data_IF_728504050131
#
_entry.id   IF_728504050131
#
_cell.length_a   1.000
_cell.length_b   1.000
_cell.length_c   1.000
_cell.angle_alpha   90.00
_cell.angle_beta   90.00
_cell.angle_gamma   90.00
#
_symmetry.space_group_name_H-M   'P 1'
#
loop_
_entity.id
_entity.type
_entity.pdbx_description
1 polymer ?
#
# COMPACT_ATOMS: atom_id res chain seq x y z
N UNK A 1 -8.68 40.45 6.94
CA UNK A 1 -8.83 40.31 5.68
C UNK A 1 -10.02 38.89 5.25
N UNK A 2 -9.35 37.83 5.11
CA UNK A 2 -10.19 36.73 4.76
C UNK A 2 -11.55 36.63 5.49
N UNK A 3 -11.78 36.55 6.17
CA UNK A 3 -13.01 36.54 6.48
C UNK A 3 -14.17 37.60 5.93
N UNK A 4 -13.57 38.78 5.60
CA UNK A 4 -14.12 39.94 5.14
C UNK A 4 -14.50 39.19 4.04
N UNK A 5 -13.13 38.93 3.11
CA UNK A 5 -13.56 38.41 1.66
C UNK A 5 -14.65 37.24 1.44
N UNK A 6 -14.71 36.33 2.78
CA UNK A 6 -15.96 35.03 2.62
C UNK A 6 -16.96 35.63 2.61
N UNK A 7 -17.37 36.60 3.33
CA UNK A 7 -18.70 37.22 3.74
C UNK A 7 -18.59 38.31 2.84
N UNK A 8 -17.93 38.78 1.72
CA UNK A 8 -18.02 39.29 0.52
C UNK A 8 -18.53 38.59 -1.02
N UNK A 9 -18.50 37.60 -0.51
CA UNK A 9 -18.92 36.45 -1.57
C UNK A 9 -20.10 36.29 -1.51
N UNK A 10 -20.62 36.53 -0.61
CA UNK A 10 -22.27 35.68 0.10
C UNK A 10 -22.00 34.43 0.78
N UNK A 11 -20.61 33.99 1.52
CA UNK A 11 -20.89 32.89 2.09
C UNK A 11 -21.22 32.86 3.78
N UNK A 12 -21.89 32.19 4.10
CA UNK A 12 -22.72 32.49 5.25
C UNK A 12 -21.82 31.58 6.49
N UNK A 13 -21.43 30.22 5.75
CA UNK A 13 -21.21 28.83 6.90
C UNK A 13 -19.63 28.48 6.49
N UNK A 14 -18.60 29.05 7.35
CA UNK A 14 -17.62 28.36 6.77
C UNK A 14 -16.63 27.12 8.39
N UNK A 15 -16.15 26.14 7.53
CA UNK A 15 -15.31 25.34 8.02
C UNK A 15 -13.80 25.71 7.42
N UNK A 16 -13.03 25.71 8.46
CA UNK A 16 -11.21 25.78 9.14
C UNK A 16 -11.17 25.00 9.65
N UNK A 17 -9.59 24.37 9.67
CA UNK A 17 -8.39 23.75 10.26
C UNK A 17 -7.69 24.80 10.89
N UNK A 18 -7.93 24.13 12.22
CA UNK A 18 -6.69 25.09 13.09
C UNK A 18 -6.08 24.21 14.28
N UNK A 19 -4.70 24.29 15.02
CA UNK A 19 -4.15 23.93 16.04
C UNK A 19 -4.72 24.44 17.49
N UNK A 20 -5.15 24.23 18.08
CA UNK A 20 -5.36 24.57 19.50
C UNK A 20 -4.97 25.64 20.30
N UNK A 21 -3.83 26.03 19.57
CA UNK A 21 -2.78 27.59 20.12
C UNK A 21 -3.34 28.47 19.43
N UNK A 22 -3.92 28.30 18.27
CA UNK A 22 -4.67 29.57 17.77
C UNK A 22 -5.56 29.84 17.18
N UNK A 23 -6.92 29.22 18.66
CA UNK A 23 -7.85 29.82 18.73
C UNK A 23 -7.91 30.25 19.76
N UNK A 24 -7.76 31.63 19.49
CA UNK A 24 -7.85 32.71 20.16
C UNK A 24 -9.12 33.76 20.01
N UNK A 25 -9.24 34.52 21.23
CA UNK A 25 -10.67 35.59 21.13
C UNK A 25 -10.35 36.75 20.11
N UNK A 26 -8.97 37.04 19.69
CA UNK A 26 -8.71 37.85 18.50
C UNK A 26 -9.19 36.96 17.56
N UNK A 27 -8.33 36.16 16.95
CA UNK A 27 -8.49 35.46 15.86
C UNK A 27 -10.42 34.68 15.61
N UNK A 28 -10.92 34.46 16.19
CA UNK A 28 -12.26 34.21 16.50
C UNK A 28 -13.62 35.65 16.10
N UNK A 29 -13.09 36.46 16.63
CA UNK A 29 -13.35 37.61 16.61
C UNK A 29 -13.58 38.22 15.02
N UNK A 30 -12.87 37.63 14.31
CA UNK A 30 -12.79 38.12 12.87
C UNK A 30 -14.38 37.32 12.22
N UNK A 31 -14.28 36.08 12.91
CA UNK A 31 -15.37 35.59 11.71
C UNK A 31 -16.79 35.28 12.61
N UNK A 32 -17.09 36.28 13.45
CA UNK A 32 -18.00 36.82 14.42
C UNK A 32 -19.58 36.63 13.67
N UNK A 33 -19.14 37.17 12.22
CA UNK A 33 -20.60 37.07 11.06
C UNK A 33 -20.75 35.77 9.91
N UNK A 34 -20.16 34.90 10.48
CA UNK A 34 -20.41 33.51 10.15
C UNK A 34 -20.65 32.47 10.78
N UNK A 35 -21.70 31.31 10.21
CA UNK A 35 -21.62 29.93 11.49
C UNK A 35 -19.91 29.22 10.78
N UNK A 36 -19.57 29.70 12.29
CA UNK A 36 -18.08 29.10 11.65
C UNK A 36 -17.92 27.62 12.14
N UNK A 37 -17.32 27.05 12.18
CA UNK A 37 -16.81 25.38 12.33
C UNK A 37 -15.51 25.44 12.48
N UNK A 38 -14.53 24.48 13.65
CA UNK A 38 -13.56 24.45 13.58
C UNK A 38 -13.21 23.17 13.43
N UNK A 39 -12.32 22.98 12.77
CA UNK A 39 -11.55 21.04 12.45
C UNK A 39 -10.64 21.36 13.63
N UNK A 40 -10.12 20.53 14.32
CA UNK A 40 -9.03 20.78 14.94
C UNK A 40 -8.61 18.93 15.32
N UNK A 41 -7.56 18.67 14.57
CA UNK A 41 -7.30 17.08 14.42
C UNK A 41 -6.21 16.98 16.03
N UNK A 42 -7.47 16.19 16.87
CA UNK A 42 -7.16 15.51 18.61
C UNK A 42 -6.03 14.73 18.04
N UNK A 43 -6.73 13.69 17.27
CA UNK A 43 -5.56 12.45 17.06
C UNK A 43 -5.88 11.80 17.81
N UNK A 44 -5.87 11.38 19.12
CA UNK A 44 -6.05 11.11 20.30
C UNK A 44 -6.15 11.67 21.76
N UNK A 45 -7.36 11.16 22.59
CA UNK A 45 -7.18 11.68 23.85
C UNK A 45 -6.16 11.14 25.07
N UNK A 46 -5.20 10.62 24.70
CA UNK A 46 -3.85 10.52 25.35
C UNK A 46 -2.85 11.16 25.27
N UNK A 47 -2.68 11.64 26.57
CA UNK A 47 -1.05 12.83 26.83
C UNK A 47 -0.34 12.00 26.43
N UNK A 48 -0.01 10.59 27.14
CA UNK A 48 1.50 10.07 26.60
C UNK A 48 1.38 9.64 25.11
N UNK A 49 0.86 9.28 24.45
CA UNK A 49 0.31 9.22 23.15
C UNK A 49 0.90 10.17 22.44
N UNK A 50 -0.07 11.27 22.43
CA UNK A 50 0.38 12.80 21.65
C UNK A 50 1.72 13.33 22.01
N UNK A 51 2.14 13.05 23.00
CA UNK A 51 3.62 13.35 23.48
C UNK A 51 4.87 12.40 22.36
N UNK A 52 4.56 11.07 22.61
CA UNK A 52 4.80 10.44 21.58
C UNK A 52 5.03 10.36 20.30
N UNK A 53 4.02 10.73 19.80
CA UNK A 53 3.59 11.10 18.37
C UNK A 53 4.09 12.61 17.90
N UNK A 54 4.64 13.23 18.72
CA UNK A 54 5.03 14.78 18.52
C UNK A 54 3.48 15.75 18.00
N UNK A 55 2.76 15.61 18.56
CA UNK A 55 1.56 16.49 18.40
C UNK A 55 1.62 18.22 18.89
N UNK A 56 2.52 18.09 19.85
CA UNK A 56 2.90 19.44 20.04
C UNK A 56 1.67 20.07 20.99
N UNK A 57 0.58 19.57 21.46
CA UNK A 57 -0.34 20.23 22.55
C UNK A 57 -0.76 19.14 23.12
N UNK A 58 -1.73 19.38 24.52
CA UNK A 58 -2.41 18.34 25.25
C UNK A 58 -3.61 17.94 25.00
N UNK A 59 -4.53 16.95 25.92
CA UNK A 59 -6.20 17.16 25.57
C UNK A 59 -6.72 18.18 26.16
N UNK A 60 -6.08 18.41 27.27
CA UNK A 60 -6.33 20.09 27.94
C UNK A 60 -6.26 21.08 27.18
N UNK A 61 -5.47 21.44 25.92
CA UNK A 61 -5.04 22.34 25.22
C UNK A 61 -6.30 22.70 24.04
N UNK A 62 -6.67 21.27 23.82
CA UNK A 62 -7.69 20.83 23.05
C UNK A 62 -9.30 21.72 23.46
N UNK A 63 -9.16 20.75 24.92
CA UNK A 63 -10.76 21.29 25.42
C UNK A 63 -10.84 22.64 25.58
N UNK A 64 -10.03 23.03 26.11
CA UNK A 64 -9.63 25.19 26.23
C UNK A 64 -10.12 25.77 24.81
N UNK A 65 -9.38 25.01 23.99
CA UNK A 65 -9.93 25.79 22.54
C UNK A 65 -11.63 25.15 22.23
N UNK A 66 -11.74 24.40 22.49
CA UNK A 66 -13.28 23.73 22.15
C UNK A 66 -14.38 24.60 22.72
N UNK A 67 -13.87 24.68 24.37
CA UNK A 67 -14.54 25.34 25.65
C UNK A 67 -14.98 26.81 24.66
N UNK A 68 -13.62 27.56 24.12
CA UNK A 68 -13.50 29.36 23.46
C UNK A 68 -14.40 29.32 22.41
N UNK A 69 -14.34 28.42 21.43
CA UNK A 69 -15.01 28.29 20.10
C UNK A 69 -16.55 28.02 20.80
N UNK A 70 -17.12 27.04 21.54
CA UNK A 70 -18.55 26.96 21.87
C UNK A 70 -18.78 28.38 22.33
N UNK A 71 -17.95 28.96 23.75
CA UNK A 71 -18.76 30.63 24.15
C UNK A 71 -19.04 31.04 22.95
N UNK A 72 -17.83 31.29 21.87
CA UNK A 72 -18.45 32.10 20.69
C UNK A 72 -19.27 32.00 19.46
N UNK A 73 -20.21 30.81 19.99
CA UNK A 73 -20.71 29.70 18.94
C UNK A 73 -20.91 29.53 17.64
N UNK A 74 -19.65 28.65 18.00
CA UNK A 74 -18.70 28.32 16.62
C UNK A 74 -18.72 26.60 17.40
N UNK A 75 -18.71 26.29 16.19
CA UNK A 75 -18.86 24.57 16.06
C UNK A 75 -17.48 23.84 16.20
N UNK A 76 -17.79 22.99 16.60
CA UNK A 76 -16.12 22.20 16.83
C UNK A 76 -16.19 21.10 16.10
N UNK A 77 -15.12 20.64 15.13
CA UNK A 77 -15.25 18.86 14.42
C UNK A 77 -13.99 18.19 14.88
N UNK A 78 -13.70 17.54 15.68
CA UNK A 78 -12.59 16.72 16.45
C UNK A 78 -12.34 15.48 15.27
N UNK A 79 -10.84 15.58 14.84
CA UNK A 79 -10.13 14.09 13.83
C UNK A 79 -9.57 13.49 14.96
N UNK A 80 -9.92 12.33 14.80
CA UNK A 80 -8.96 11.51 15.57
C UNK A 80 -8.50 9.90 14.74
N UNK A 81 -7.49 9.51 14.91
CA UNK A 81 -6.61 8.82 14.33
C UNK A 81 -6.88 7.70 14.33
N UNK A 82 -7.57 6.63 13.65
CA UNK A 82 -7.45 4.95 14.38
C UNK A 82 -6.29 4.29 13.70
N UNK A 83 -6.00 3.23 14.83
CA UNK A 83 -4.90 2.88 14.82
C UNK A 83 -3.59 3.90 14.86
N UNK A 84 -3.66 4.97 15.94
CA UNK A 84 -2.97 5.55 15.94
C UNK A 84 -1.50 4.78 16.70
N UNK A 85 -0.37 5.04 16.63
CA UNK A 85 0.93 4.26 17.18
C UNK A 85 0.89 4.35 18.44
N UNK A 86 1.72 4.06 19.14
CA UNK A 86 1.98 4.29 20.60
C UNK A 86 0.71 4.07 21.64
N UNK A 87 -0.61 3.99 21.10
CA UNK A 87 -1.96 3.78 21.83
C UNK A 87 -1.85 2.38 22.28
N UNK A 88 -3.29 1.44 22.32
CA UNK A 88 -3.93 0.38 22.39
C UNK A 88 -4.95 0.67 21.87
N UNK A 89 -6.21 -0.44 21.44
CA UNK A 89 -7.01 -0.53 21.49
C UNK A 89 -8.37 0.00 21.87
N UNK A 90 -8.06 0.03 23.31
CA UNK A 90 -8.76 1.23 24.07
C UNK A 90 -8.33 3.00 23.43
N UNK A 91 -7.20 3.17 23.39
CA UNK A 91 -7.03 4.42 23.22
C UNK A 91 -8.18 5.45 22.07
N UNK A 92 -8.72 4.78 21.11
CA UNK A 92 -9.82 5.00 20.45
C UNK A 92 -10.94 5.29 20.87
N UNK A 93 -11.43 4.47 21.96
CA UNK A 93 -12.51 4.16 22.87
C UNK A 93 -12.90 5.24 23.68
N UNK A 94 -11.24 5.54 24.72
CA UNK A 94 -11.34 7.06 25.26
C UNK A 94 -11.31 8.05 24.75
N UNK A 95 -11.16 7.85 23.55
CA UNK A 95 -10.86 9.22 22.49
C UNK A 95 -12.33 9.52 22.12
N UNK A 96 -12.98 8.89 21.70
CA UNK A 96 -14.34 8.80 21.38
C UNK A 96 -14.93 9.49 22.16
N UNK A 97 -15.31 8.74 23.71
CA UNK A 97 -16.02 9.22 24.84
C UNK A 97 -15.46 10.65 25.25
N UNK A 98 -14.20 11.43 24.71
CA UNK A 98 -13.79 12.27 25.10
C UNK A 98 -14.49 13.50 23.92
N UNK A 99 -14.02 13.09 23.24
CA UNK A 99 -14.41 13.99 21.86
C UNK A 99 -16.19 14.14 21.84
N UNK A 100 -16.89 13.46 21.88
CA UNK A 100 -18.22 13.30 22.00
C UNK A 100 -18.74 14.47 23.45
N UNK A 101 -17.63 14.77 23.91
CA UNK A 101 -18.40 15.78 25.28
C UNK A 101 -18.19 17.18 25.08
N UNK A 102 -16.85 17.08 23.78
CA UNK A 102 -16.32 18.53 23.20
C UNK A 102 -16.44 18.39 22.10
N UNK A 103 -17.00 18.23 21.45
CA UNK A 103 -17.32 18.59 19.76
C UNK A 103 -18.35 18.53 19.67
N UNK A 104 -18.99 19.05 18.28
CA UNK A 104 -20.26 18.90 17.66
C UNK A 104 -20.61 18.02 16.48
N UNK A 105 -19.21 17.69 15.79
CA UNK A 105 -18.72 16.57 14.85
C UNK A 105 -17.78 15.73 15.00
N UNK A 106 -17.00 14.30 15.10
CA UNK A 106 -16.02 13.57 15.08
C UNK A 106 -15.88 12.93 13.82
N UNK A 107 -14.35 13.09 12.99
CA UNK A 107 -14.31 12.02 12.06
C UNK A 107 -13.10 11.33 12.77
N UNK A 108 -13.22 9.73 12.42
CA UNK A 108 -12.25 9.04 12.44
C UNK A 108 -11.76 8.63 11.51
N UNK A 109 -10.19 8.88 11.55
CA UNK A 109 -9.29 8.62 10.06
C UNK A 109 -8.84 7.22 10.07
N UNK A 110 -8.44 7.00 9.30
CA UNK A 110 -7.67 5.26 9.25
C UNK A 110 -6.00 6.32 8.98
N UNK A 111 -5.19 5.46 10.06
CA UNK A 111 -3.88 6.46 10.22
C UNK A 111 -2.69 5.45 9.12
N UNK A 112 -2.38 6.42 8.01
CA UNK A 112 -1.66 6.49 6.99
C UNK A 112 -0.04 6.64 6.96
N UNK A 113 0.64 6.05 6.67
CA UNK A 113 2.12 6.30 6.71
C UNK A 113 3.34 6.90 5.88
N UNK A 114 2.89 8.33 5.36
CA UNK A 114 3.07 8.91 4.76
C UNK A 114 4.95 9.11 4.46
N UNK A 115 5.19 9.08 3.07
CA UNK A 115 7.12 8.59 2.98
C UNK A 115 7.91 9.31 3.49
N UNK A 116 7.23 10.55 4.20
CA UNK A 116 8.54 11.69 5.03
C UNK A 116 8.55 11.63 6.62
N UNK A 117 7.21 11.04 6.91
CA UNK A 117 6.43 11.26 8.17
C UNK A 117 7.40 9.96 9.35
N UNK A 118 7.24 9.70 9.92
CA UNK A 118 7.94 9.11 11.71
C UNK A 118 6.90 7.66 11.17
N UNK A 119 5.90 7.56 10.78
CA UNK A 119 4.65 6.65 10.68
C UNK A 119 5.59 5.61 9.56
N UNK A 120 6.32 6.43 8.64
CA UNK A 120 6.62 5.23 7.06
C UNK A 120 8.20 4.70 8.04
N UNK A 121 8.91 5.45 9.03
CA UNK A 121 9.69 4.50 9.35
C UNK A 121 9.71 3.85 10.25
N UNK A 122 8.29 4.07 11.15
CA UNK A 122 7.66 2.61 12.18
C UNK A 122 7.40 1.48 11.21
N UNK A 123 6.38 1.78 10.00
CA UNK A 123 6.46 0.68 8.98
C UNK A 123 7.44 -0.09 8.54
N UNK A 124 8.67 0.58 7.84
CA UNK A 124 9.97 0.33 7.59
C UNK A 124 10.63 -0.66 8.72
N UNK A 125 10.58 -0.26 9.94
CA UNK A 125 11.24 -1.25 10.73
C UNK A 125 10.29 -2.42 11.49
N UNK A 126 9.13 -2.17 11.26
CA UNK A 126 7.63 -3.12 11.52
C UNK A 126 7.62 -2.88 12.98
N UNK A 127 7.60 -1.98 13.58
CA UNK A 127 7.23 -1.49 14.66
C UNK A 127 5.68 -0.95 14.67
N UNK A 128 5.07 -1.05 13.70
CA UNK A 128 3.44 -0.52 13.44
C UNK A 128 3.35 -0.83 11.99
N UNK A 129 1.91 -1.06 11.75
CA UNK A 129 1.33 -1.25 10.08
C UNK A 129 0.18 -0.62 10.42
N UNK A 130 -0.09 0.03 8.57
CA UNK A 130 -1.43 0.53 8.59
C UNK A 130 -2.60 -0.38 8.63
N UNK A 131 -3.95 0.01 9.12
CA UNK A 131 -5.06 -0.74 8.80
C UNK A 131 -5.45 -0.98 7.08
N UNK A 132 -5.73 -2.00 6.83
CA UNK A 132 -6.58 -2.02 5.51
C UNK A 132 -7.84 -1.10 5.53
N UNK A 133 -8.26 -0.98 4.51
CA UNK A 133 -9.91 -0.75 4.87
C UNK A 133 -10.49 -1.97 5.40
N UNK A 134 -10.60 -2.95 5.27
CA UNK A 134 -12.03 -3.74 5.74
C UNK A 134 -11.39 -4.31 7.15
N UNK A 135 -10.29 -3.54 8.27
CA UNK A 135 -9.55 -4.16 9.33
C UNK A 135 -10.10 -2.54 9.99
N UNK A 136 -10.11 -1.44 8.94
CA UNK A 136 -10.76 -0.28 9.71
C UNK A 136 -12.12 0.37 10.09
N UNK A 137 -12.83 -0.49 8.94
CA UNK A 137 -14.65 -0.79 8.90
C UNK A 137 -15.03 -1.47 9.91
N UNK A 138 -13.95 -2.74 9.74
CA UNK A 138 -14.23 -3.51 11.40
C UNK A 138 -14.33 -3.33 12.63
N UNK A 139 -13.26 -1.82 12.57
CA UNK A 139 -12.70 -1.29 13.88
C UNK A 139 -13.87 -0.61 14.32
N UNK A 140 -14.08 0.60 13.59
CA UNK A 140 -15.23 2.04 13.19
C UNK A 140 -16.71 1.11 13.64
N UNK A 141 -17.17 0.13 13.57
CA UNK A 141 -18.52 -0.55 13.59
C UNK A 141 -19.36 -0.01 14.35
N UNK A 142 -18.36 -0.45 15.75
CA UNK A 142 -19.05 0.03 16.55
C UNK A 142 -19.62 1.45 16.89
N UNK A 143 -19.31 2.06 16.18
CA UNK A 143 -19.54 3.86 16.33
C UNK A 143 -20.47 4.15 15.28
N UNK A 144 -21.08 3.10 14.18
CA UNK A 144 -21.55 3.50 13.21
C UNK A 144 -23.05 4.00 13.75
N UNK A 145 -23.91 3.63 15.16
CA UNK A 145 -24.97 4.81 15.55
C UNK A 145 -24.28 5.63 16.27
N UNK A 146 -23.29 6.18 15.96
CA UNK A 146 -22.92 7.88 16.66
C UNK A 146 -23.26 9.01 16.19
N UNK A 147 -24.45 9.52 15.81
CA UNK A 147 -24.73 10.68 15.21
C UNK A 147 -24.02 11.72 14.92
N UNK A 148 -22.74 12.16 15.53
CA UNK A 148 -22.00 12.59 14.95
C UNK A 148 -20.58 12.44 15.14
N UNK A 149 -20.43 10.66 14.66
CA UNK A 149 -19.30 10.19 14.09
C UNK A 149 -19.35 9.86 12.70
N UNK A 150 -18.33 10.83 11.98
CA UNK A 150 -18.22 9.94 10.38
C UNK A 150 -16.77 9.16 10.14
N UNK A 151 -16.64 8.31 9.62
CA UNK A 151 -15.64 7.71 9.15
C UNK A 151 -15.12 8.34 7.46
N UNK A 152 -13.59 8.43 7.78
CA UNK A 152 -12.99 8.73 6.46
C UNK A 152 -11.80 7.66 6.66
N UNK A 153 -12.34 6.71 5.51
CA UNK A 153 -11.13 5.05 5.12
C UNK A 153 -10.24 5.62 3.89
N UNK A 154 -10.29 6.19 3.10
CA UNK A 154 -9.81 6.76 2.19
C UNK A 154 -9.01 8.21 1.99
N UNK A 155 -8.79 8.97 3.03
CA UNK A 155 -8.02 10.00 3.10
C UNK A 155 -6.30 9.81 2.76
N UNK A 156 -6.58 10.10 1.63
CA UNK A 156 -4.62 10.16 1.63
C UNK A 156 -4.35 8.70 0.84
N UNK A 157 -4.94 8.09 0.45
CA UNK A 157 -4.31 6.93 -0.57
C UNK A 157 -3.18 7.10 -1.06
N UNK A 158 -1.95 6.64 -0.94
CA UNK A 158 -0.70 6.62 -1.39
C UNK A 158 -0.62 5.51 -1.68
N UNK A 159 0.98 6.16 -2.26
CA UNK A 159 1.88 4.84 -3.00
C UNK A 159 3.10 4.81 -1.69
N UNK A 160 3.73 3.87 -1.48
CA UNK A 160 5.04 3.73 -0.99
C UNK A 160 5.87 4.65 -1.51
N UNK A 161 6.56 5.51 -1.28
CA UNK A 161 7.42 5.93 -1.62
C UNK A 161 8.77 6.49 -0.91
N UNK A 162 9.61 5.63 -1.16
CA UNK A 162 11.32 5.86 0.00
C UNK A 162 11.93 7.28 -0.56
N UNK A 163 12.00 8.31 0.46
CA UNK A 163 13.02 9.66 0.08
C UNK A 163 14.05 8.93 -0.39
N UNK A 164 14.93 10.06 -1.18
CA UNK A 164 16.19 10.05 -1.21
C UNK A 164 17.22 9.88 0.16
N UNK A 165 16.83 10.15 0.77
CA UNK A 165 17.68 10.05 2.43
C UNK A 165 17.70 8.75 2.98
N UNK A 166 16.32 7.94 2.73
CA UNK A 166 15.85 6.62 2.98
C UNK A 166 16.49 5.73 1.96
N UNK A 167 17.21 5.93 0.69
CA UNK A 167 17.57 4.80 -0.25
C UNK A 167 18.96 4.13 -0.11
N UNK A 168 19.03 2.93 0.19
CA UNK A 168 20.37 2.27 0.24
C UNK A 168 20.22 1.41 -0.71
N UNK A 169 21.29 0.36 -0.94
CA UNK A 169 21.77 -0.44 -1.96
C UNK A 169 21.56 -1.54 -1.67
N UNK A 170 20.64 -2.28 -2.43
CA UNK A 170 20.03 -3.49 -2.16
C UNK A 170 20.61 -4.56 -3.29
N UNK A 171 22.01 -4.89 -2.57
CA UNK A 171 22.73 -6.16 -2.95
C UNK A 171 23.02 -7.47 -2.83
N UNK A 172 23.36 -8.43 -3.32
CA UNK A 172 23.66 -9.77 -3.22
C UNK A 172 23.41 -11.32 -2.91
N UNK A 173 23.30 -11.53 -3.00
CA UNK A 173 22.39 -13.40 -2.90
C UNK A 173 22.34 -13.86 -0.86
N UNK A 174 21.56 -12.83 -0.20
CA UNK A 174 22.36 -12.73 1.19
C UNK A 174 20.61 -13.18 1.79
N UNK A 175 20.11 -13.52 2.79
CA UNK A 175 19.20 -13.47 3.73
C UNK A 175 18.66 -11.87 4.24
N UNK A 176 19.77 -11.22 4.67
CA UNK A 176 19.81 -9.67 4.65
C UNK A 176 18.83 -9.22 3.71
N UNK A 177 18.82 -9.39 2.19
CA UNK A 177 18.77 -8.41 1.19
C UNK A 177 17.84 -9.23 1.02
N UNK A 178 17.54 -10.72 0.81
CA UNK A 178 16.44 -11.32 0.86
C UNK A 178 15.06 -10.84 1.53
N UNK A 179 15.31 -10.69 2.95
CA UNK A 179 14.26 -10.10 3.93
C UNK A 179 14.19 -8.46 4.07
N UNK A 180 14.96 -7.87 3.04
CA UNK A 180 15.46 -6.53 2.87
C UNK A 180 13.48 -5.73 3.57
N UNK A 181 13.40 -4.97 4.19
CA UNK A 181 12.53 -4.18 5.22
C UNK A 181 11.64 -3.11 4.01
N UNK A 182 12.21 -2.97 2.65
CA UNK A 182 11.37 -2.07 1.65
C UNK A 182 10.40 -3.22 0.81
N UNK A 183 10.73 -4.29 0.60
CA UNK A 183 9.93 -5.28 -0.34
C UNK A 183 9.34 -6.36 0.87
N UNK A 184 9.45 -5.74 2.11
CA UNK A 184 8.37 -6.21 3.15
C UNK A 184 7.14 -5.15 3.24
N UNK A 185 7.56 -4.15 3.28
CA UNK A 185 6.88 -2.62 3.12
C UNK A 185 5.87 -2.72 1.42
N UNK A 186 6.12 -2.82 0.82
CA UNK A 186 5.89 -3.13 -0.77
C UNK A 186 4.69 -4.52 -0.54
N UNK A 187 5.26 -5.41 -0.06
CA UNK A 187 4.13 -6.77 -0.42
C UNK A 187 3.19 -6.25 0.71
N UNK A 188 3.40 -5.80 2.04
CA UNK A 188 2.24 -5.29 2.47
C UNK A 188 1.61 -4.17 1.90
N UNK A 189 1.70 -3.12 1.11
CA UNK A 189 0.91 -2.80 0.35
C UNK A 189 0.38 -3.52 -0.61
N UNK A 190 0.77 -4.21 -1.08
CA UNK A 190 0.28 -5.02 -2.37
C UNK A 190 -0.99 -5.93 -1.38
N UNK A 191 -1.17 -6.17 -0.29
CA UNK A 191 -1.93 -6.97 0.38
C UNK A 191 -3.55 -5.92 0.96
N UNK A 192 -2.88 -4.88 1.11
CA UNK A 192 -3.98 -4.25 2.00
C UNK A 192 -4.25 -2.42 1.13
N UNK A 193 -3.88 -2.39 0.42
CA UNK A 193 -4.09 -1.17 -0.27
C UNK A 193 -4.27 -1.03 -2.13
N UNK A 194 -3.39 -2.33 -2.66
CA UNK A 194 -3.79 -2.44 -3.88
C UNK A 194 -5.14 -3.08 -4.36
N UNK A 195 -5.75 -2.66 -5.24
CA UNK A 195 -6.50 -3.29 -5.96
C UNK A 195 -5.90 -3.70 -7.86
N UNK A 196 -6.10 -5.29 -7.94
CA UNK A 196 -5.99 -4.95 -9.69
C UNK A 196 -6.77 -4.64 -10.16
N UNK A 197 -6.32 -3.89 -11.48
CA UNK A 197 -6.91 -2.91 -12.44
C UNK A 197 -8.16 -4.16 -13.32
N UNK A 198 -9.20 -3.17 -13.02
CA UNK A 198 -10.65 -3.56 -13.05
C UNK A 198 -11.02 -4.44 -14.71
N UNK A 199 -9.96 -3.91 -15.71
CA UNK A 199 -10.02 -4.34 -16.73
C UNK A 199 -9.22 -6.06 -16.58
N UNK A 200 -8.65 -6.61 -15.74
CA UNK A 200 -7.96 -7.41 -15.82
C UNK A 200 -8.81 -8.74 -14.99
N UNK A 201 -9.09 -9.78 -15.75
CA UNK A 201 -9.61 -10.65 -15.65
C UNK A 201 -8.88 -12.40 -14.95
N UNK A 202 -7.93 -12.21 -15.47
CA UNK A 202 -6.45 -13.00 -15.46
C UNK A 202 -5.54 -12.31 -15.34
N UNK A 203 -4.39 -13.60 -14.82
CA UNK A 203 -2.75 -13.03 -14.65
C UNK A 203 -2.15 -13.93 -15.09
N UNK A 204 -1.12 -13.45 -15.16
CA UNK A 204 0.11 -13.69 -16.17
C UNK A 204 0.89 -13.38 -15.08
N UNK A 205 2.06 -14.58 -14.68
CA UNK A 205 3.21 -14.22 -13.75
C UNK A 205 4.22 -14.67 -14.51
N UNK A 206 5.12 -13.73 -14.96
CA UNK A 206 6.20 -13.78 -15.31
C UNK A 206 7.76 -13.71 -14.66
N UNK A 207 8.64 -14.40 -14.98
CA UNK A 207 9.93 -14.22 -14.68
C UNK A 207 10.81 -13.11 -14.25
N UNK A 208 11.37 -12.46 -13.40
CA UNK A 208 12.14 -11.15 -13.53
C UNK A 208 13.20 -11.28 -14.81
N UNK A 209 13.80 -10.37 -14.06
CA UNK A 209 15.18 -10.19 -15.40
C UNK A 209 16.49 -9.47 -15.11
N UNK A 210 17.46 -9.36 -15.05
CA UNK A 210 18.61 -8.62 -14.91
C UNK A 210 18.83 -6.79 -15.03
N UNK A 211 17.87 -6.41 -16.34
CA UNK A 211 17.69 -5.19 -16.71
C UNK A 211 16.26 -4.56 -15.78
N UNK A 212 16.63 -3.98 -14.79
CA UNK A 212 15.60 -3.44 -14.24
C UNK A 212 15.14 -1.83 -14.75
N UNK A 213 13.74 -1.06 -14.79
CA UNK A 213 12.60 -1.78 -14.61
C UNK A 213 13.01 -3.30 -15.59
N UNK A 214 12.01 -3.96 -15.58
CA UNK A 214 12.03 -5.41 -15.93
C UNK A 214 11.64 -5.31 -17.34
N UNK A 215 10.47 -4.57 -17.65
CA UNK A 215 9.89 -4.00 -19.25
C UNK A 215 11.03 -3.56 -19.77
N UNK A 216 11.81 -2.81 -19.93
CA UNK A 216 12.54 -2.57 -20.38
C UNK A 216 14.09 -3.45 -21.07
N UNK A 217 14.06 -4.47 -20.51
CA UNK A 217 15.12 -5.78 -20.43
C UNK A 217 14.36 -6.27 -22.03
N UNK A 218 15.48 -6.78 -22.51
CA UNK A 218 15.17 -7.65 -23.94
C UNK A 218 14.33 -8.65 -23.72
N UNK A 219 14.17 -9.33 -22.66
CA UNK A 219 13.73 -10.36 -22.36
C UNK A 219 12.31 -10.25 -22.38
N UNK A 220 11.24 -9.00 -21.68
CA UNK A 220 9.99 -8.95 -21.41
C UNK A 220 9.81 -8.16 -22.81
N UNK A 221 10.90 -7.34 -23.45
CA UNK A 221 10.33 -6.51 -24.53
C UNK A 221 10.05 -7.69 -25.76
N UNK A 222 10.25 -9.10 -25.89
CA UNK A 222 10.15 -10.04 -26.64
C UNK A 222 8.60 -10.84 -26.24
N UNK A 223 8.51 -10.96 -25.07
CA UNK A 223 7.19 -11.46 -24.48
C UNK A 223 6.61 -10.65 -24.69
N UNK A 224 6.37 -9.18 -24.71
CA UNK A 224 5.49 -8.19 -25.13
C UNK A 224 5.19 -8.40 -26.41
N UNK A 225 6.25 -8.29 -27.14
CA UNK A 225 6.19 -8.55 -28.94
C UNK A 225 5.40 -9.59 -29.26
N UNK A 226 4.92 -11.15 -28.24
CA UNK A 226 4.17 -12.06 -28.36
C UNK A 226 2.97 -11.63 -28.24
N UNK A 227 2.99 -11.12 -27.14
CA UNK A 227 1.43 -10.94 -26.52
C UNK A 227 0.76 -9.68 -27.19
N UNK A 228 1.64 -8.62 -27.50
CA UNK A 228 0.87 -7.75 -28.15
C UNK A 228 0.17 -8.35 -29.56
N UNK A 229 0.50 -9.00 -30.15
CA UNK A 229 -0.17 -10.30 -31.83
C UNK A 229 -1.68 -10.74 -31.16
N UNK A 230 -2.37 -10.71 -29.39
CA UNK A 230 -3.26 -11.31 -28.80
C UNK A 230 -3.73 -10.09 -28.24
N UNK A 231 -4.68 -9.38 -28.95
CA UNK A 231 -4.87 -8.07 -28.14
C UNK A 231 -6.03 -8.16 -26.96
N UNK A 232 -6.95 -9.30 -27.15
CA UNK A 232 -7.89 -9.59 -26.69
C UNK A 232 -7.24 -10.31 -25.15
N UNK A 233 -6.14 -10.92 -24.95
CA UNK A 233 -5.96 -11.81 -24.01
C UNK A 233 -4.92 -10.57 -23.43
N UNK A 234 -4.21 -10.13 -24.20
CA UNK A 234 -3.55 -8.73 -23.24
C UNK A 234 -4.02 -7.79 -22.76
N UNK A 235 -5.43 -7.46 -23.22
CA UNK A 235 -6.12 -6.51 -22.17
C UNK A 235 -6.70 -7.05 -21.01
N UNK A 236 -7.20 -8.52 -21.41
CA UNK A 236 -7.84 -8.81 -20.38
C UNK A 236 -6.83 -9.84 -19.40
N UNK A 237 -5.08 -9.53 -19.46
CA UNK A 237 -4.64 -10.73 -18.34
C UNK A 237 -3.37 -9.75 -17.80
N UNK A 238 -3.69 -9.38 -16.23
CA UNK A 238 -2.85 -8.68 -15.72
C UNK A 238 -1.32 -9.24 -15.91
N UNK A 239 -0.32 -8.18 -16.10
CA UNK A 239 1.13 -8.87 -15.52
C UNK A 239 1.73 -8.94 -14.33
N UNK A 240 2.37 -9.99 -13.68
CA UNK A 240 2.58 -9.32 -12.69
C UNK A 240 4.35 -10.31 -12.37
N UNK A 241 5.41 -9.57 -12.30
CA UNK A 241 6.39 -10.57 -12.37
C UNK A 241 6.65 -11.02 -10.60
N UNK A 242 7.39 -12.00 -10.95
CA UNK A 242 7.72 -12.76 -9.31
C UNK A 242 9.16 -12.76 -9.45
N UNK A 243 9.71 -11.99 -8.59
CA UNK A 243 11.50 -11.93 -8.12
C UNK A 243 11.59 -11.98 -6.48
N UNK A 244 12.91 -11.74 -6.49
CA UNK A 244 13.49 -11.67 -5.08
C UNK A 244 12.57 -11.00 -4.49
N UNK A 245 12.02 -9.70 -4.44
CA UNK A 245 10.70 -8.58 -3.93
C UNK A 245 9.29 -9.56 -3.28
N UNK A 246 9.02 -10.68 -4.03
CA UNK A 246 7.41 -11.24 -4.23
C UNK A 246 7.21 -11.15 -5.66
N UNK A 247 5.80 -10.79 -5.26
CA UNK A 247 4.78 -10.75 -6.40
C UNK A 247 4.97 -9.09 -6.66
N UNK A 248 5.35 -8.66 -8.07
CA UNK A 248 5.55 -7.29 -8.26
C UNK A 248 4.49 -7.16 -9.39
N UNK A 249 3.48 -6.46 -9.59
CA UNK A 249 2.75 -5.99 -10.64
C UNK A 249 3.63 -5.07 -11.54
N UNK A 250 3.48 -5.03 -13.28
CA UNK A 250 3.71 -4.29 -13.64
C UNK A 250 4.23 -2.57 -13.55
N UNK A 251 2.65 -2.55 -13.09
CA UNK A 251 2.34 -0.75 -12.90
C UNK A 251 3.24 -0.32 -11.84
N UNK A 252 4.11 -1.24 -11.06
CA UNK A 252 5.24 -0.75 -10.02
C UNK A 252 6.19 -0.87 -9.64
N UNK A 253 7.00 -1.62 -11.28
CA UNK A 253 8.19 -1.96 -11.54
C UNK A 253 9.32 -0.98 -11.34
N UNK A 254 8.73 0.32 -11.95
CA UNK A 254 9.47 1.80 -11.87
C UNK A 254 9.56 2.61 -10.53
N UNK A 255 9.54 1.46 -9.32
CA UNK A 255 9.07 1.90 -7.75
C UNK A 255 10.37 1.70 -7.46
N UNK A 256 11.23 2.52 -6.37
CA UNK A 256 12.64 1.93 -5.70
C UNK A 256 11.45 1.09 -4.37
N UNK A 257 12.16 -0.44 -4.34
CA UNK A 257 13.93 -0.69 -4.82
C UNK A 257 13.38 -2.02 -6.00
N UNK A 258 12.32 -2.00 -6.51
CA UNK A 258 12.21 -3.11 -7.73
C UNK A 258 13.04 -2.33 -8.86
N UNK A 259 13.06 -1.21 -9.33
CA UNK A 259 13.48 -0.76 -9.86
C UNK A 259 15.30 -0.56 -10.05
N UNK A 260 15.88 -1.06 -8.70
CA UNK A 260 17.37 -0.44 -8.24
C UNK A 260 18.34 -1.61 -7.70
N UNK A 261 17.57 -2.60 -6.64
CA UNK A 261 17.74 -3.72 -5.92
C UNK A 261 19.17 -4.64 -6.74
N UNK A 262 20.03 -5.58 -6.24
CA UNK A 262 20.83 -6.34 -7.38
C UNK A 262 20.83 -7.49 -6.92
N UNK A 263 20.98 -8.70 -7.69
CA UNK A 263 20.53 -9.88 -7.14
C UNK A 263 21.47 -10.93 -7.67
N UNK A 264 22.49 -11.59 -7.48
CA UNK A 264 23.44 -12.45 -8.50
C UNK A 264 23.10 -13.83 -8.19
N UNK A 265 21.87 -14.53 -9.08
CA UNK A 265 21.85 -15.45 -8.81
C UNK A 265 23.30 -16.88 -9.20
N UNK A 266 24.44 -16.62 -9.62
CA UNK A 266 25.89 -17.25 -9.23
C UNK A 266 26.34 -16.80 -7.35
N UNK A 267 25.90 -16.33 -7.03
CA UNK A 267 26.25 -16.21 -5.86
C UNK A 267 25.54 -16.71 -4.66
N UNK A 268 24.56 -17.75 -5.02
CA UNK A 268 23.38 -18.41 -4.60
C UNK A 268 23.94 -19.75 -3.81
N UNK A 269 23.80 -20.27 -2.27
CA UNK A 269 24.17 -20.65 -1.34
C UNK A 269 22.53 -22.00 -1.68
N UNK A 270 22.89 -23.38 -1.34
CA UNK A 270 21.47 -24.15 -1.62
C UNK A 270 20.73 -23.49 -0.30
N UNK A 271 21.22 -23.28 0.52
CA UNK A 271 20.29 -22.56 2.04
C UNK A 271 19.97 -21.33 1.67
N UNK A 272 20.60 -20.47 0.75
CA UNK A 272 19.60 -18.97 0.31
C UNK A 272 18.81 -19.65 -0.75
N UNK A 273 18.89 -20.75 -1.24
CA UNK A 273 17.82 -20.94 -2.39
C UNK A 273 16.28 -21.59 -1.38
N UNK A 274 17.09 -22.25 -0.25
CA UNK A 274 15.83 -23.09 0.48
C UNK A 274 15.13 -21.84 1.09
N UNK A 275 15.82 -20.91 1.52
CA UNK A 275 15.08 -19.60 2.51
C UNK A 275 14.50 -18.88 1.27
N UNK A 276 15.05 -18.35 0.27
CA UNK A 276 14.16 -17.94 -0.93
C UNK A 276 13.12 -18.60 -1.30
N UNK A 277 13.06 -19.49 -1.47
CA UNK A 277 11.56 -20.96 -1.71
C UNK A 277 10.81 -20.59 -0.63
N UNK A 278 10.62 -20.58 0.76
CA UNK A 278 10.24 -19.96 1.44
C UNK A 278 9.76 -18.62 1.81
N UNK A 279 10.60 -17.34 1.89
CA UNK A 279 10.31 -16.62 2.03
C UNK A 279 8.97 -15.62 0.50
N UNK A 280 10.02 -16.31 -0.74
CA UNK A 280 9.13 -15.47 -1.82
C UNK A 280 7.96 -16.43 -2.16
N UNK A 281 7.81 -17.86 -1.78
CA UNK A 281 6.46 -18.72 -1.87
C UNK A 281 5.29 -17.99 -1.17
N UNK A 282 6.00 -17.98 0.18
CA UNK A 282 5.13 -16.97 1.56
C UNK A 282 4.62 -15.34 0.69
N UNK A 283 5.46 -14.50 0.30
CA UNK A 283 4.88 -13.21 -0.86
C UNK A 283 3.81 -13.74 -1.53
N UNK A 284 3.90 -14.56 -2.51
CA UNK A 284 3.32 -15.10 -3.25
C UNK A 284 1.74 -15.47 -2.98
N UNK A 285 1.80 -16.65 -2.31
CA UNK A 285 0.61 -17.01 -1.14
C UNK A 285 -0.47 -15.98 -0.89
N UNK A 286 0.20 -15.10 -0.49
CA UNK A 286 -0.45 -13.67 0.16
C UNK A 286 -1.60 -13.07 -0.24
N UNK A 287 -0.16 -12.60 -1.63
CA UNK A 287 -0.93 -12.03 -2.77
C UNK A 287 -2.00 -12.92 -3.62
N UNK A 288 -1.86 -14.30 -3.63
CA UNK A 288 -2.81 -15.22 -4.16
C UNK A 288 -3.89 -15.05 -3.28
N UNK A 289 -3.97 -15.05 -2.25
CA UNK A 289 -5.08 -14.80 -1.21
C UNK A 289 -6.16 -13.45 -0.94
N UNK A 290 -5.09 -12.88 -1.20
CA UNK A 290 -5.60 -11.54 -1.42
C UNK A 290 -6.47 -11.03 -2.80
N UNK A 291 -5.64 -11.51 -3.84
CA UNK A 291 -6.08 -10.99 -5.62
C UNK A 291 -6.39 -12.16 -6.05
N UNK A 292 -7.83 -11.55 -6.24
CA UNK A 292 -8.52 -13.33 -7.00
C UNK A 292 -8.54 -12.47 -8.79
N UNK A 293 -8.30 -14.33 -9.27
CA UNK A 293 -8.71 -13.72 -10.78
C UNK A 293 -9.44 -14.99 -11.23
N UNK A 294 -9.87 -15.05 -12.37
CA UNK A 294 -10.64 -15.96 -13.40
C UNK A 294 -10.06 -17.03 -13.67
N UNK A 295 -8.54 -16.73 -14.22
CA UNK A 295 -7.55 -18.11 -14.70
C UNK A 295 -6.41 -17.27 -14.35
N UNK A 296 -5.36 -18.48 -14.14
CA UNK A 296 -3.80 -17.94 -13.94
C UNK A 296 -2.92 -18.94 -14.45
N UNK A 297 -2.20 -17.98 -14.88
CA UNK A 297 -1.27 -18.05 -15.88
C UNK A 297 0.80 -18.45 -15.58
N UNK A 298 1.57 -19.08 -15.73
CA UNK A 298 2.45 -18.69 -15.84
C UNK A 298 3.08 -18.94 -16.72
N UNK A 299 4.87 -18.06 -16.82
CA UNK A 299 5.35 -18.20 -18.24
C UNK A 299 6.93 -18.29 -17.41
N UNK A 300 7.78 -19.39 -16.53
CA UNK A 300 8.69 -19.14 -15.51
C UNK A 300 9.57 -20.16 -16.18
N UNK A 301 10.77 -20.15 -16.06
CA UNK A 301 11.30 -21.13 -16.51
C UNK A 301 11.04 -22.65 -14.88
N UNK A 302 10.87 -23.74 -15.64
CA UNK A 302 10.40 -25.09 -14.76
C UNK A 302 11.21 -25.55 -13.98
N UNK A 303 12.72 -25.15 -14.23
CA UNK A 303 13.64 -25.71 -13.18
C UNK A 303 13.54 -24.50 -12.19
N UNK A 304 13.18 -22.98 -12.30
CA UNK A 304 13.62 -22.49 -11.16
C UNK A 304 13.04 -22.10 -9.84
N UNK A 305 14.15 -21.75 -8.69
CA UNK A 305 13.35 -21.38 -7.39
C UNK A 305 11.62 -20.78 -7.40
N UNK A 306 11.83 -19.84 -8.28
CA UNK A 306 10.38 -19.11 -8.32
C UNK A 306 9.64 -20.12 -8.43
N UNK A 307 9.55 -20.84 -9.40
CA UNK A 307 8.41 -21.69 -10.18
C UNK A 307 8.25 -22.74 -8.87
N UNK A 308 8.88 -23.61 -8.71
CA UNK A 308 8.67 -24.12 -7.07
C UNK A 308 7.83 -23.65 -6.55
N UNK A 309 8.45 -22.15 -5.89
CA UNK A 309 7.64 -21.57 -4.96
C UNK A 309 6.42 -20.82 -5.51
N UNK A 310 6.16 -20.42 -6.57
CA UNK A 310 4.31 -20.67 -7.43
C UNK A 310 3.78 -21.85 -7.45
N UNK A 311 4.90 -22.89 -7.52
CA UNK A 311 3.65 -23.92 -7.43
C UNK A 311 3.22 -24.10 -6.04
N UNK A 312 4.12 -24.54 -5.05
CA UNK A 312 3.22 -24.51 -3.82
C UNK A 312 2.69 -23.53 -3.37
N UNK A 313 3.05 -22.72 -3.28
CA UNK A 313 2.16 -20.96 -3.24
C UNK A 313 0.47 -21.05 -3.62
N UNK A 314 0.25 -21.89 -5.22
CA UNK A 314 -0.96 -22.05 -5.54
C UNK A 314 -1.65 -23.67 -4.96
N UNK A 315 -0.95 -24.66 -4.94
CA UNK A 315 -1.56 -25.59 -4.57
C UNK A 315 -2.36 -25.12 -2.71
N UNK A 316 -1.05 -25.24 -1.90
CA UNK A 316 -1.48 -24.11 -0.80
C UNK A 316 -3.27 -23.22 -0.79
N UNK A 317 -2.93 -22.34 -1.68
CA UNK A 317 -4.33 -21.51 -2.07
C UNK A 317 -5.16 -22.35 -3.04
N UNK A 318 -5.24 -23.29 -3.50
CA UNK A 318 -6.46 -24.50 -4.49
C UNK A 318 -6.49 -23.76 -5.75
N UNK A 319 -5.38 -22.44 -6.10
CA UNK A 319 -5.65 -22.12 -7.29
C UNK A 319 -4.70 -23.21 -8.38
N UNK A 320 -5.61 -23.08 -9.53
CA UNK A 320 -5.41 -23.95 -10.57
C UNK A 320 -3.99 -23.10 -11.41
N UNK A 321 -3.22 -23.06 -11.74
CA UNK A 321 -1.96 -22.74 -12.54
C UNK A 321 -1.86 -23.11 -13.65
N UNK A 322 -1.69 -22.50 -14.74
CA UNK A 322 -1.68 -22.94 -16.27
C UNK A 322 0.03 -22.38 -16.65
N UNK A 323 0.37 -23.58 -17.08
CA UNK A 323 1.89 -22.99 -17.47
C UNK A 323 2.05 -22.92 -19.34
N UNK A 324 2.11 -22.05 -19.38
CA UNK A 324 2.74 -21.31 -20.75
C UNK A 324 3.94 -21.82 -21.29
N UNK A 325 4.94 -22.22 -20.61
CA UNK A 325 5.65 -23.23 -21.14
C UNK A 325 5.70 -24.36 -21.40
N UNK A 326 6.10 -24.51 -22.62
CA UNK A 326 6.49 -26.06 -23.39
C UNK A 326 7.26 -26.82 -22.99
N UNK A 327 7.14 -27.94 -22.39
CA UNK A 327 8.05 -28.44 -21.53
C UNK A 327 9.29 -29.00 -22.66
N UNK A 328 8.82 -29.87 -24.00
CA UNK A 328 9.47 -29.72 -24.63
C UNK A 328 10.42 -28.85 -25.59
N UNK A 329 9.55 -28.18 -26.12
CA UNK A 329 10.44 -26.77 -26.54
C UNK A 329 11.58 -26.22 -25.46
N UNK A 330 11.28 -26.14 -24.17
CA UNK A 330 11.82 -25.75 -23.47
C UNK A 330 13.39 -26.84 -23.03
N UNK A 331 13.30 -27.78 -23.28
CA UNK A 331 14.67 -28.89 -23.13
C UNK A 331 15.18 -28.63 -23.94
N UNK A 332 14.80 -27.89 -25.43
CA UNK A 332 15.74 -28.09 -26.51
C UNK A 332 16.91 -26.80 -26.08
N UNK A 333 16.34 -25.72 -25.78
CA UNK A 333 16.48 -24.31 -24.99
C UNK A 333 17.35 -24.42 -24.24
N UNK A 334 17.09 -25.47 -22.78
CA UNK A 334 17.08 -25.22 -20.99
C UNK A 334 18.93 -25.11 -21.18
N UNK A 335 19.73 -25.10 -21.79
CA UNK A 335 21.36 -24.44 -21.38
C UNK A 335 21.43 -23.32 -22.19
N UNK A 336 20.81 -22.54 -23.06
CA UNK A 336 20.74 -21.58 -23.84
C UNK A 336 21.11 -20.19 -22.81
N UNK A 337 21.77 -19.08 -22.38
CA UNK A 337 21.66 -17.86 -22.19
C UNK A 337 19.81 -17.40 -22.72
N UNK A 338 19.17 -16.98 -21.59
CA UNK A 338 17.47 -16.54 -21.50
C UNK A 338 17.15 -17.39 -22.42
N UNK A 339 16.63 -18.82 -21.83
CA UNK A 339 15.71 -19.94 -22.50
C UNK A 339 14.68 -19.15 -23.12
N UNK A 340 13.73 -18.43 -22.55
CA UNK A 340 12.20 -18.32 -22.12
C UNK A 340 12.40 -17.59 -23.63
N UNK A 341 13.17 -16.79 -23.87
CA UNK A 341 12.94 -15.78 -25.47
C UNK A 341 13.75 -16.28 -26.54
N UNK A 342 14.06 -17.66 -26.97
CA UNK A 342 14.75 -18.68 -27.64
C UNK A 342 13.45 -18.34 -28.72
N UNK A 343 13.56 -18.47 -30.30
CA UNK A 343 12.32 -18.55 -31.28
C UNK A 343 11.49 -19.72 -31.14
N UNK A 344 12.08 -21.11 -30.61
CA UNK A 344 11.30 -22.34 -30.34
C UNK A 344 10.65 -21.90 -29.16
N UNK A 345 10.33 -21.16 -28.13
CA UNK A 345 9.66 -20.95 -26.71
C UNK A 345 9.00 -19.54 -27.61
N UNK A 346 9.74 -18.92 -28.28
CA UNK A 346 8.70 -17.69 -28.56
C UNK A 346 6.97 -18.42 -29.08
N UNK A 347 7.58 -19.13 -29.83
CA UNK A 347 6.67 -19.68 -30.91
C UNK A 347 5.83 -20.95 -29.95
N UNK A 348 6.01 -21.24 -29.49
CA UNK A 348 5.58 -22.34 -28.12
C UNK A 348 4.99 -21.49 -27.70
N UNK A 349 5.14 -20.27 -27.02
CA UNK A 349 3.98 -19.08 -26.40
C UNK A 349 3.05 -18.57 -27.21
N UNK A 350 3.00 -18.45 -28.22
CA UNK A 350 2.49 -18.01 -29.39
C UNK A 350 1.26 -19.29 -29.65
N UNK A 351 1.42 -20.56 -29.74
CA UNK A 351 0.47 -21.38 -30.26
C UNK A 351 -0.28 -21.47 -28.36
N UNK A 352 0.21 -22.12 -27.67
CA UNK A 352 -0.51 -21.61 -26.14
C UNK A 352 -1.37 -20.69 -26.19
N UNK A 353 -0.84 -19.43 -26.35
CA UNK A 353 -2.01 -18.57 -26.01
C UNK A 353 -3.14 -18.14 -27.23
N UNK A 354 -2.91 -18.95 -28.62
CA UNK A 354 -3.31 -19.05 -29.23
C UNK A 354 -4.88 -19.77 -29.25
N UNK A 355 -4.82 -21.09 -28.33
CA UNK A 355 -5.70 -21.79 -28.47
C UNK A 355 -6.03 -21.59 -27.21
N UNK A 356 -6.17 -20.68 -26.02
CA UNK A 356 -6.64 -19.87 -25.31
C UNK A 356 -8.07 -19.12 -25.53
#
# INVERSE_FOLDING_TARGET
WFAKYVISKGIKELTIESRPEFVTQSNINDFKELKLTVGIGLECADNDVLKKYGKGFTVEDFEKAASLLHKNKAKVRAYLMVNIPFGTPETLDKSVAFAKKHSDSIVLINTFPHSKSRLFDLWISGAWSPMSTGEFEKTVAKYAKEKIVETDSQNYMFVPKFPADKRVKIVGASSETLNHAYFRVWQDFFQRFYDVPKDKENVLFLQCSFQKPYSRSNTHKKISGVLKDFAEFRSKTHLVVLSTPGAVPFEYEDYYPFNDYDWPEWEETDEIRAEYRKVVGERIKKYLETHKYKKYYSYLKPSSDTFAALKKACEETKVKLISLVDEKSFELVANEKNPLVRPEMLGALRRKIGEI
#
